data_IF_971326265423
#
_entry.id   IF_971326265423
#
_cell.length_a   1.000
_cell.length_b   1.000
_cell.length_c   1.000
_cell.angle_alpha   90.00
_cell.angle_beta   90.00
_cell.angle_gamma   90.00
#
_symmetry.space_group_name_H-M   'P 1'
#
loop_
_entity.id
_entity.type
_entity.pdbx_description
1 polymer ?
#
# COMPACT_ATOMS: atom_id res chain seq x y z
N UNK A 1 -13.53 -42.32 -11.36
CA UNK A 1 -14.68 -41.15 -10.77
C UNK A 1 -14.73 -39.90 -12.12
N UNK A 2 -16.43 -40.29 -12.53
CA UNK A 2 -16.38 -38.50 -13.11
C UNK A 2 -16.82 -37.42 -13.05
N UNK A 3 -16.04 -36.36 -13.89
CA UNK A 3 -16.27 -35.01 -13.20
C UNK A 3 -17.11 -34.43 -13.83
N UNK A 4 -17.96 -33.57 -12.58
CA UNK A 4 -19.40 -33.05 -12.33
C UNK A 4 -18.39 -31.20 -12.42
N UNK A 5 -18.36 -30.04 -12.83
CA UNK A 5 -18.77 -29.35 -14.24
C UNK A 5 -18.18 -28.99 -14.67
N UNK A 6 -18.29 -28.71 -15.93
CA UNK A 6 -17.20 -28.41 -17.39
C UNK A 6 -17.02 -27.13 -17.35
N UNK A 7 -17.63 -25.95 -16.66
CA UNK A 7 -17.81 -24.70 -16.92
C UNK A 7 -17.28 -23.83 -16.09
N UNK A 8 -16.69 -22.74 -16.78
CA UNK A 8 -16.33 -21.25 -16.00
C UNK A 8 -16.76 -20.64 -16.51
N UNK A 9 -17.98 -20.02 -14.93
CA UNK A 9 -18.88 -19.05 -14.90
C UNK A 9 -18.64 -17.57 -14.52
N UNK A 10 -17.52 -17.00 -14.58
CA UNK A 10 -16.94 -16.33 -14.08
C UNK A 10 -17.47 -14.74 -13.95
N UNK A 11 -18.73 -14.63 -15.12
CA UNK A 11 -19.40 -13.51 -15.19
C UNK A 11 -21.09 -13.40 -14.14
N UNK A 12 -21.22 -14.71 -13.91
CA UNK A 12 -22.64 -15.22 -12.91
C UNK A 12 -21.65 -14.71 -11.88
N UNK A 13 -20.51 -15.40 -11.07
CA UNK A 13 -19.37 -15.19 -10.38
C UNK A 13 -19.20 -13.14 -9.53
N UNK A 14 -19.29 -12.67 -10.68
CA UNK A 14 -19.45 -11.39 -10.46
C UNK A 14 -20.58 -10.75 -10.32
N UNK A 15 -21.48 -11.03 -11.06
CA UNK A 15 -22.79 -10.64 -10.37
C UNK A 15 -23.40 -11.08 -8.91
N UNK A 16 -22.95 -12.30 -8.56
CA UNK A 16 -23.24 -12.87 -7.42
C UNK A 16 -22.19 -12.09 -6.35
N UNK A 17 -21.49 -11.67 -6.61
CA UNK A 17 -20.41 -10.64 -5.35
C UNK A 17 -20.81 -9.50 -5.61
N UNK A 18 -21.63 -8.80 -6.85
CA UNK A 18 -21.81 -7.28 -6.54
C UNK A 18 -22.59 -6.44 -5.41
N UNK A 19 -23.64 -7.56 -4.37
CA UNK A 19 -24.78 -7.24 -2.93
C UNK A 19 -23.95 -6.70 -2.24
N UNK A 20 -22.50 -7.10 -2.19
CA UNK A 20 -21.60 -7.56 -1.19
C UNK A 20 -20.70 -6.23 -0.87
N UNK A 21 -20.55 -5.44 -1.88
CA UNK A 21 -20.57 -4.20 -2.19
C UNK A 21 -21.11 -3.11 -1.80
N UNK A 22 -22.46 -3.28 -1.23
CA UNK A 22 -23.66 -2.23 -0.97
C UNK A 22 -23.98 -2.33 0.55
N UNK A 23 -24.15 -1.22 1.08
CA UNK A 23 -24.92 -1.04 2.98
C UNK A 23 -25.54 -2.26 2.90
N UNK A 24 -26.62 -2.51 2.53
CA UNK A 24 -27.23 -4.09 3.19
C UNK A 24 -26.66 -4.97 3.04
N UNK A 25 -25.64 -5.28 3.03
CA UNK A 25 -24.74 -6.09 2.93
C UNK A 25 -23.30 -6.44 3.58
N UNK A 26 -23.01 -5.04 4.34
CA UNK A 26 -21.47 -4.92 4.74
C UNK A 26 -21.01 -4.32 4.25
N UNK A 27 -21.25 -3.75 3.12
CA UNK A 27 -20.17 -2.44 2.19
C UNK A 27 -20.48 -1.12 2.72
N UNK A 28 -19.32 -0.71 2.95
CA UNK A 28 -18.76 0.55 3.29
C UNK A 28 -18.76 1.67 2.30
N UNK A 29 -19.59 2.89 2.30
CA UNK A 29 -19.72 3.94 1.36
C UNK A 29 -18.58 4.03 1.14
N UNK A 30 -17.61 4.59 2.24
CA UNK A 30 -16.36 5.49 2.67
C UNK A 30 -14.86 4.55 2.74
N UNK A 31 -15.26 3.56 2.51
CA UNK A 31 -13.70 2.63 2.47
C UNK A 31 -13.47 2.18 0.96
N UNK A 32 -12.86 2.27 0.52
CA UNK A 32 -12.14 1.23 -0.68
C UNK A 32 -12.40 0.04 -0.94
N UNK A 33 -13.01 -0.74 -1.89
CA UNK A 33 -13.57 -1.90 -2.15
C UNK A 33 -12.73 -2.54 -3.09
N UNK A 34 -11.89 -3.54 -2.55
CA UNK A 34 -11.39 -4.80 -3.44
C UNK A 34 -11.83 -5.85 -3.83
N UNK A 35 -11.68 -6.62 -5.34
CA UNK A 35 -12.22 -7.86 -5.54
C UNK A 35 -10.71 -8.47 -6.12
N UNK A 36 -10.14 -9.62 -5.44
CA UNK A 36 -9.22 -10.14 -6.44
C UNK A 36 -9.88 -11.24 -6.66
N UNK A 37 -9.56 -11.66 -8.40
CA UNK A 37 -10.37 -12.67 -9.00
C UNK A 37 -9.37 -13.19 -9.70
N UNK A 38 -9.66 -14.77 -9.10
CA UNK A 38 -8.30 -15.99 -9.40
C UNK A 38 -8.73 -16.90 -10.77
N UNK A 39 -8.33 -17.12 -11.76
CA UNK A 39 -8.97 -17.61 -12.56
C UNK A 39 -7.63 -18.46 -13.68
N UNK A 40 -8.08 -19.95 -14.01
CA UNK A 40 -7.36 -20.65 -14.93
C UNK A 40 -8.09 -20.70 -16.32
N UNK A 41 -8.79 -20.56 -16.73
CA UNK A 41 -9.71 -20.65 -17.81
C UNK A 41 -10.60 -19.14 -18.20
N UNK A 42 -10.69 -19.29 -19.50
CA UNK A 42 -11.71 -18.29 -19.93
C UNK A 42 -13.26 -18.66 -19.78
N UNK A 43 -13.89 -17.67 -19.09
CA UNK A 43 -15.08 -17.80 -18.91
C UNK A 43 -16.23 -17.68 -20.32
N UNK A 44 -17.32 -18.79 -19.82
CA UNK A 44 -18.17 -19.21 -20.82
C UNK A 44 -19.29 -18.39 -20.35
N UNK A 45 -19.59 -17.48 -19.97
CA UNK A 45 -20.61 -16.43 -19.80
C UNK A 45 -20.33 -14.99 -20.23
N UNK A 46 -21.23 -14.06 -19.69
CA UNK A 46 -20.91 -12.70 -20.16
C UNK A 46 -20.28 -11.81 -18.52
N UNK A 47 -19.03 -11.45 -18.62
CA UNK A 47 -17.74 -10.96 -17.58
C UNK A 47 -18.73 -9.65 -17.77
N UNK A 48 -18.09 -8.83 -18.84
CA UNK A 48 -18.38 -7.26 -19.53
C UNK A 48 -19.30 -6.30 -18.33
N UNK A 49 -20.91 -7.04 -18.22
CA UNK A 49 -21.79 -5.99 -17.73
C UNK A 49 -21.78 -6.23 -16.33
N UNK A 50 -21.34 -7.54 -15.90
CA UNK A 50 -20.95 -7.72 -14.43
C UNK A 50 -20.15 -7.04 -13.46
N UNK A 51 -18.95 -7.09 -14.23
CA UNK A 51 -17.65 -6.33 -14.21
C UNK A 51 -17.47 -4.82 -13.58
N UNK A 52 -18.37 -4.19 -14.86
CA UNK A 52 -18.67 -3.13 -15.14
C UNK A 52 -19.54 -2.68 -13.99
N UNK A 53 -20.38 -3.28 -13.31
CA UNK A 53 -21.35 -2.84 -12.23
C UNK A 53 -20.86 -2.77 -10.92
N UNK A 54 -19.64 -3.49 -10.94
CA UNK A 54 -19.23 -3.72 -9.65
C UNK A 54 -17.81 -2.26 -9.76
N UNK A 55 -17.36 -2.13 -11.24
CA UNK A 55 -16.60 -0.76 -11.29
C UNK A 55 -17.38 0.13 -11.15
N UNK A 56 -18.52 0.26 -11.87
CA UNK A 56 -19.33 1.96 -11.54
C UNK A 56 -19.59 1.51 -10.22
N UNK A 57 -19.25 1.17 -9.14
CA UNK A 57 -19.86 1.07 -7.43
C UNK A 57 -18.86 1.23 -7.09
N UNK A 58 -17.07 1.50 -7.53
CA UNK A 58 -16.02 1.99 -7.06
C UNK A 58 -15.06 0.65 -6.61
N UNK A 59 -15.60 -0.73 -7.01
CA UNK A 59 -14.40 -1.85 -6.75
C UNK A 59 -13.67 -1.83 -7.47
N UNK A 60 -12.38 -2.12 -7.13
CA UNK A 60 -11.22 -2.16 -7.82
C UNK A 60 -11.31 -3.72 -7.78
N UNK A 61 -11.15 -4.17 -8.85
CA UNK A 61 -10.67 -5.72 -9.81
C UNK A 61 -9.44 -6.02 -10.19
N UNK A 62 -8.92 -6.55 -9.06
CA UNK A 62 -7.67 -7.27 -9.85
C UNK A 62 -7.85 -9.02 -10.00
N UNK A 63 -7.35 -8.87 -11.43
CA UNK A 63 -7.74 -10.20 -11.92
C UNK A 63 -6.29 -11.10 -12.26
N UNK A 64 -6.44 -12.53 -11.70
CA UNK A 64 -5.18 -13.41 -11.85
C UNK A 64 -5.17 -14.41 -12.39
N UNK A 65 -4.89 -14.80 -13.95
CA UNK A 65 -5.17 -15.38 -14.42
C UNK A 65 -4.02 -16.50 -14.37
N UNK A 66 -3.91 -18.00 -14.59
CA UNK A 66 -3.21 -18.86 -14.63
C UNK A 66 -3.07 -19.82 -15.72
N UNK A 67 -1.90 -20.26 -16.13
CA UNK A 67 -1.80 -20.98 -16.85
C UNK A 67 -1.82 -20.04 -18.59
N UNK A 68 -3.28 -20.89 -18.68
CA UNK A 68 -3.40 -19.79 -20.38
C UNK A 68 -4.49 -19.03 -20.04
N UNK A 69 -4.95 -18.62 -19.37
CA UNK A 69 -6.04 -17.59 -19.48
C UNK A 69 -6.08 -16.72 -20.33
N UNK A 70 -7.41 -16.25 -20.38
CA UNK A 70 -7.66 -15.28 -21.39
C UNK A 70 -7.32 -13.78 -20.92
N UNK A 71 -5.93 -13.31 -21.67
CA UNK A 71 -5.67 -11.83 -21.04
C UNK A 71 -7.01 -10.89 -21.00
N UNK A 72 -7.33 -10.80 -22.55
CA UNK A 72 -8.11 -9.54 -22.86
C UNK A 72 -9.66 -9.79 -22.09
N UNK A 73 -9.81 -11.30 -21.64
CA UNK A 73 -11.24 -10.82 -20.31
C UNK A 73 -10.85 -10.58 -19.42
N UNK A 74 -9.80 -11.23 -18.80
CA UNK A 74 -9.18 -10.58 -17.37
C UNK A 74 -9.16 -8.59 -17.52
N UNK A 75 -8.59 -8.15 -18.52
CA UNK A 75 -8.66 -6.68 -18.87
C UNK A 75 -9.99 -5.82 -18.91
N UNK A 76 -11.07 -7.07 -19.55
CA UNK A 76 -12.56 -6.61 -19.85
C UNK A 76 -12.68 -6.61 -17.94
N UNK A 77 -12.52 -7.96 -17.44
CA UNK A 77 -12.92 -7.53 -15.94
C UNK A 77 -12.12 -6.63 -14.86
N UNK A 78 -10.97 -6.38 -15.37
CA UNK A 78 -10.53 -5.51 -14.45
C UNK A 78 -10.52 -3.87 -14.72
N UNK A 79 -10.76 -3.64 -15.86
CA UNK A 79 -10.83 -2.15 -16.38
C UNK A 79 -9.98 -1.45 -16.94
N UNK A 80 -8.94 -2.33 -16.05
CA UNK A 80 -7.50 -1.59 -16.67
C UNK A 80 -6.11 -3.01 -16.71
N UNK A 81 -5.35 -3.28 -17.65
CA UNK A 81 -4.95 -4.59 -18.00
C UNK A 81 -3.10 -4.10 -16.82
N UNK A 82 -3.24 -3.26 -16.04
CA UNK A 82 -2.36 -2.98 -15.35
C UNK A 82 -2.33 -3.64 -14.09
N UNK A 83 -3.70 -4.04 -13.85
CA UNK A 83 -4.31 -4.67 -12.56
C UNK A 83 -4.53 -6.47 -12.73
N UNK A 84 -4.46 -6.95 -14.21
CA UNK A 84 -4.15 -7.97 -14.59
C UNK A 84 -2.73 -8.33 -14.23
N UNK A 85 -3.07 -9.55 -13.42
CA UNK A 85 -1.70 -10.45 -13.52
C UNK A 85 -2.09 -12.25 -14.01
N UNK A 86 0.00 -12.48 -15.03
CA UNK A 86 -0.68 -13.54 -15.44
C UNK A 86 0.39 -14.67 -14.82
N UNK A 87 -0.01 -15.89 -14.24
CA UNK A 87 0.90 -16.74 -14.04
C UNK A 87 1.62 -18.00 -15.36
N UNK A 88 2.60 -18.88 -15.51
CA UNK A 88 2.42 -19.78 -16.14
C UNK A 88 2.14 -21.24 -15.53
N UNK A 89 2.05 -20.84 -14.01
CA UNK A 89 1.59 -22.02 -13.51
C UNK A 89 1.39 -21.82 -11.75
N UNK A 90 0.39 -22.24 -11.13
CA UNK A 90 0.21 -22.14 -9.92
C UNK A 90 1.39 -21.42 -9.34
N UNK A 91 2.68 -22.18 -8.90
CA UNK A 91 3.67 -22.16 -8.44
C UNK A 91 4.44 -20.35 -8.55
N UNK A 92 4.33 -19.91 -9.44
CA UNK A 92 4.36 -18.30 -9.75
C UNK A 92 3.89 -17.51 -9.25
N UNK A 93 2.54 -17.58 -8.77
CA UNK A 93 1.43 -16.93 -7.98
C UNK A 93 2.30 -16.44 -6.48
N UNK A 94 3.35 -16.48 -6.16
CA UNK A 94 4.54 -16.03 -5.13
C UNK A 94 4.90 -14.75 -5.43
N UNK A 95 5.28 -14.65 -6.83
CA UNK A 95 5.66 -13.15 -7.62
C UNK A 95 4.71 -12.35 -7.69
N UNK A 96 3.34 -12.92 -7.77
CA UNK A 96 2.50 -11.47 -7.67
C UNK A 96 1.72 -11.12 -6.40
N UNK A 97 1.95 -11.87 -5.46
CA UNK A 97 1.80 -11.68 -4.07
C UNK A 97 1.97 -10.37 -3.37
N UNK A 98 3.66 -10.06 -3.72
CA UNK A 98 4.23 -8.59 -3.50
C UNK A 98 3.77 -7.93 -4.31
N UNK A 99 3.56 -7.79 -5.82
CA UNK A 99 2.94 -6.89 -6.66
C UNK A 99 1.55 -6.68 -6.26
N UNK A 100 0.77 -7.41 -5.82
CA UNK A 100 -1.08 -7.68 -5.69
C UNK A 100 -0.73 -6.66 -3.92
N UNK A 101 -0.05 -6.79 -2.90
CA UNK A 101 -0.30 -6.17 -2.03
C UNK A 101 -0.18 -5.20 -2.26
N UNK A 102 1.54 -4.73 -3.02
CA UNK A 102 1.48 -3.73 -3.29
C UNK A 102 0.82 -2.73 -3.81
N UNK A 103 0.08 -3.27 -4.82
CA UNK A 103 -1.41 -1.97 -5.78
C UNK A 103 -2.62 -1.88 -4.67
N UNK A 104 -2.91 -2.91 -3.80
CA UNK A 104 -4.32 -2.77 -2.99
C UNK A 104 -3.51 -1.60 -1.76
N UNK A 105 -2.35 -1.79 -1.53
CA UNK A 105 -1.91 -0.51 -0.99
C UNK A 105 -1.86 0.85 -1.32
N UNK A 106 -1.74 0.56 -2.58
CA UNK A 106 -1.27 2.27 -3.37
C UNK A 106 -2.34 2.67 -4.10
N UNK A 107 -3.40 2.43 -4.50
CA UNK A 107 -4.85 2.52 -5.08
C UNK A 107 -5.72 3.39 -3.68
N UNK A 108 -4.53 4.15 -2.50
CA UNK A 108 -5.31 4.60 -1.31
C UNK A 108 -5.47 5.76 -1.90
N UNK A 109 -7.02 6.57 -2.09
CA UNK A 109 -7.39 7.84 -2.08
C UNK A 109 -6.06 8.62 -1.22
N UNK A 110 -5.59 9.25 -1.36
CA UNK A 110 -4.61 10.17 0.08
C UNK A 110 -5.02 11.18 -0.13
N UNK A 111 -6.63 10.77 1.02
CA UNK A 111 -7.18 12.04 1.03
C UNK A 111 -6.78 13.21 2.50
N UNK A 112 -5.40 12.69 2.58
CA UNK A 112 -4.69 13.63 3.35
C UNK A 112 -3.88 12.75 3.86
N UNK A 113 -1.83 13.45 3.65
CA UNK A 113 -0.86 13.27 3.95
C UNK A 113 -1.36 13.76 5.65
N UNK A 114 -1.23 13.03 6.57
CA UNK A 114 -2.11 13.73 8.02
C UNK A 114 -0.74 13.43 9.12
N UNK A 115 0.77 12.74 9.14
CA UNK A 115 1.66 13.02 9.82
C UNK A 115 2.73 12.72 8.78
N UNK A 116 3.53 13.91 8.84
CA UNK A 116 4.94 13.98 8.49
C UNK A 116 5.69 15.00 8.67
N UNK A 117 7.22 14.83 8.68
CA UNK A 117 7.97 16.10 8.66
C UNK A 117 8.68 16.14 7.22
N UNK A 118 8.56 16.99 6.32
CA UNK A 118 9.28 17.57 5.35
C UNK A 118 10.48 18.59 4.72
N UNK A 119 11.46 18.39 4.77
CA UNK A 119 12.53 19.16 4.54
C UNK A 119 13.19 19.31 3.11
N UNK A 120 12.86 20.76 2.61
CA UNK A 120 13.15 20.72 1.42
C UNK A 120 14.79 21.41 1.21
N UNK A 121 15.32 20.79 0.45
CA UNK A 121 16.89 21.39 0.07
C UNK A 121 17.01 21.99 -1.25
N UNK A 122 17.06 22.98 -1.78
CA UNK A 122 16.80 23.61 -2.73
C UNK A 122 17.75 24.56 -3.36
N UNK A 123 18.70 23.45 -4.66
CA UNK A 123 19.62 24.43 -5.12
C UNK A 123 19.44 26.01 -6.02
N UNK A 124 19.96 26.86 -5.48
CA UNK A 124 20.21 28.04 -5.76
C UNK A 124 21.28 28.89 -6.58
N UNK A 125 22.46 27.73 -6.42
CA UNK A 125 23.18 28.29 -7.20
C UNK A 125 23.27 28.94 -8.61
N UNK A 126 24.49 29.31 -9.59
CA UNK A 126 24.38 30.66 -10.44
C UNK A 126 23.94 29.85 -11.48
N UNK A 127 23.51 28.25 -11.72
CA UNK A 127 22.85 27.87 -13.09
C UNK A 127 21.62 28.04 -12.86
N UNK A 128 21.08 28.05 -11.78
CA UNK A 128 19.79 28.10 -11.84
C UNK A 128 19.39 29.95 -12.06
N UNK A 129 18.10 29.75 -13.14
CA UNK A 129 17.51 30.61 -13.83
C UNK A 129 16.01 31.03 -12.30
N UNK A 130 15.77 32.40 -12.75
CA UNK A 130 14.51 32.67 -11.71
C UNK A 130 13.29 32.21 -12.37
N UNK A 131 13.15 31.85 -13.81
CA UNK A 131 11.96 30.70 -13.94
C UNK A 131 12.20 29.25 -13.88
N UNK A 132 13.65 28.67 -13.44
CA UNK A 132 13.93 27.51 -13.05
C UNK A 132 13.35 27.50 -11.54
N UNK A 133 13.79 28.21 -10.30
CA UNK A 133 13.67 28.42 -9.54
C UNK A 133 12.22 28.49 -9.05
N UNK A 134 11.22 29.64 -9.56
CA UNK A 134 9.94 28.98 -10.04
C UNK A 134 9.19 27.85 -10.16
N UNK A 135 10.29 27.06 -11.04
CA UNK A 135 9.71 25.54 -11.43
C UNK A 135 9.74 24.61 -9.85
N UNK A 136 11.26 24.72 -8.81
CA UNK A 136 11.23 24.22 -7.69
C UNK A 136 10.41 24.39 -7.04
N UNK A 137 9.78 25.80 -7.16
CA UNK A 137 8.82 26.35 -6.03
C UNK A 137 7.41 25.87 -6.53
N UNK A 138 7.21 25.43 -7.11
CA UNK A 138 5.60 24.96 -7.57
C UNK A 138 5.43 23.42 -7.59
N UNK A 139 6.77 22.79 -7.49
CA UNK A 139 6.47 21.62 -6.74
C UNK A 139 6.42 21.87 -5.23
N UNK A 140 7.06 22.47 -4.60
CA UNK A 140 6.98 22.05 -3.04
C UNK A 140 5.19 22.73 -3.10
N UNK A 141 4.77 24.02 -3.16
CA UNK A 141 3.57 24.55 -3.73
C UNK A 141 2.56 22.95 -3.45
N UNK A 142 2.93 22.72 -5.00
CA UNK A 142 1.77 20.79 -5.31
C UNK A 142 2.01 20.59 -3.59
N UNK A 143 3.20 20.41 -3.43
CA UNK A 143 2.78 19.09 -2.23
C UNK A 143 2.45 19.68 -0.95
N UNK A 144 2.68 20.77 -0.91
CA UNK A 144 2.15 21.61 0.36
C UNK A 144 0.26 21.77 0.40
N UNK A 145 0.16 21.71 -0.97
CA UNK A 145 -1.29 22.20 -1.17
C UNK A 145 -2.13 20.81 -0.31
N UNK A 146 -1.63 19.44 -1.28
CA UNK A 146 -2.27 18.76 -1.13
C UNK A 146 -2.20 17.60 0.39
N UNK A 147 -1.24 18.60 1.29
CA UNK A 147 -0.55 18.09 2.47
C UNK A 147 -1.55 18.23 3.81
N UNK A 148 -1.93 18.04 4.40
CA UNK A 148 -2.79 18.48 5.48
C UNK A 148 -1.58 19.37 6.58
N UNK A 149 -1.83 20.38 6.55
CA UNK A 149 -0.48 21.73 7.53
C UNK A 149 -0.89 21.61 8.93
N UNK A 150 -0.12 21.26 9.47
CA UNK A 150 -0.24 21.71 11.07
C UNK A 150 0.95 20.81 12.19
N UNK A 151 0.63 21.57 13.20
CA UNK A 151 1.84 21.40 14.39
C UNK A 151 1.32 19.93 14.65
N UNK A 152 0.53 19.22 14.71
CA UNK A 152 0.55 17.96 14.89
C UNK A 152 0.16 17.03 14.03
N UNK A 153 0.20 17.75 12.50
CA UNK A 153 0.22 17.49 10.84
C UNK A 153 1.10 16.81 10.13
N UNK A 154 0.96 17.57 8.99
CA UNK A 154 2.36 17.73 8.28
C UNK A 154 2.92 19.33 8.26
N UNK A 155 4.41 18.44 8.68
CA UNK A 155 5.14 20.09 8.95
C UNK A 155 6.21 20.27 7.64
N UNK A 156 6.32 21.81 7.97
CA UNK A 156 7.58 21.63 6.30
C UNK A 156 8.19 22.31 6.96
N UNK A 157 9.81 22.36 6.59
CA UNK A 157 10.63 22.81 6.59
C UNK A 157 11.77 23.34 5.52
N UNK A 158 12.43 24.52 5.15
CA UNK A 158 12.92 24.49 3.63
C UNK A 158 14.02 25.52 4.13
N UNK A 159 15.51 25.18 3.20
CA UNK A 159 16.53 25.57 3.24
C UNK A 159 17.00 25.65 1.63
N UNK A 160 18.29 27.06 1.30
CA UNK A 160 18.08 27.19 -0.24
C UNK A 160 19.63 26.77 0.23
N UNK A 161 20.76 26.31 -0.54
CA UNK A 161 21.98 26.58 -0.95
C UNK A 161 22.69 27.06 -2.31
N UNK A 162 23.61 27.44 -2.03
CA UNK A 162 24.33 27.43 -3.23
C UNK A 162 26.38 27.43 -2.64
N UNK A 163 27.69 28.24 -2.19
CA UNK A 163 28.38 28.27 -1.02
C UNK A 163 27.84 28.24 -0.07
N UNK A 164 27.11 28.43 0.73
CA UNK A 164 26.56 28.26 1.90
C UNK A 164 24.59 28.23 2.32
N UNK A 165 24.43 27.41 2.52
CA UNK A 165 23.27 26.96 3.26
C UNK A 165 22.38 28.07 3.96
N UNK A 166 20.94 28.52 3.74
CA UNK A 166 20.27 29.63 4.51
C UNK A 166 19.23 28.52 5.00
N UNK A 167 18.57 28.84 6.10
CA UNK A 167 17.62 28.22 6.04
C UNK A 167 16.10 29.44 5.79
N UNK A 168 15.24 28.64 5.33
CA UNK A 168 14.52 29.70 4.54
C UNK A 168 13.01 29.51 5.65
N UNK A 169 12.76 28.73 6.37
CA UNK A 169 12.28 28.48 7.89
C UNK A 169 12.51 26.73 8.13
N UNK A 170 11.91 26.78 9.66
CA UNK A 170 12.00 24.82 10.65
C UNK A 170 10.76 24.83 10.18
N UNK A 171 10.55 22.95 10.80
CA UNK A 171 9.55 22.73 10.81
C UNK A 171 8.07 23.29 11.51
N UNK A 172 8.51 23.89 13.04
CA UNK A 172 7.48 24.18 13.41
C UNK A 172 7.21 25.61 13.28
N UNK A 173 7.71 26.79 12.05
CA UNK A 173 7.54 27.75 11.91
C UNK A 173 6.26 28.37 11.36
N UNK A 174 5.50 27.72 10.61
CA UNK A 174 4.41 28.00 10.03
C UNK A 174 3.77 26.51 10.55
N UNK A 175 2.27 27.09 10.81
CA UNK A 175 0.73 25.86 11.16
C UNK A 175 0.44 25.80 10.14
N UNK A 176 0.57 26.72 8.56
CA UNK A 176 -1.06 26.68 8.07
C UNK A 176 -0.13 27.24 6.40
N UNK A 177 -1.41 25.93 5.18
CA UNK A 177 -0.37 26.26 3.82
C UNK A 177 -0.02 27.42 3.33
N UNK A 178 -1.30 28.58 4.14
CA UNK A 178 -0.63 30.11 2.91
C UNK A 178 0.32 30.62 3.39
N UNK A 179 0.81 30.76 4.85
CA UNK A 179 1.72 31.32 5.38
C UNK A 179 2.81 31.09 4.45
N UNK A 180 3.00 29.59 4.42
CA UNK A 180 4.47 28.46 3.87
C UNK A 180 4.55 28.72 2.39
N UNK A 181 3.02 28.50 1.58
CA UNK A 181 3.07 29.46 0.13
C UNK A 181 3.27 30.90 -0.64
N UNK A 182 3.16 31.73 0.50
CA UNK A 182 3.25 33.13 0.56
C UNK A 182 5.17 33.58 0.85
N UNK A 183 5.72 32.90 1.91
CA UNK A 183 7.33 32.54 2.11
C UNK A 183 7.66 31.96 0.70
N UNK A 184 7.13 31.34 0.72
CA UNK A 184 8.02 30.37 -0.82
C UNK A 184 7.86 31.21 -2.42
N UNK A 185 6.82 31.80 -2.02
CA UNK A 185 6.58 33.05 -3.36
C UNK A 185 7.74 34.22 -3.45
N UNK A 186 8.15 34.53 -2.03
CA UNK A 186 9.17 35.86 -2.09
C UNK A 186 10.41 35.46 -2.98
N UNK A 187 10.71 36.61 -4.04
CA UNK A 187 11.33 36.25 -4.94
C UNK A 187 13.11 36.30 -3.75
N UNK A 188 14.16 35.43 -4.78
CA UNK A 188 15.47 35.30 -3.75
C UNK A 188 16.39 35.16 -4.81
N UNK A 189 17.54 35.74 -4.51
CA UNK A 189 18.74 35.72 -5.82
C UNK A 189 19.19 34.40 -5.71
N UNK A 190 19.69 33.65 -7.03
CA UNK A 190 20.83 33.02 -7.24
C UNK A 190 22.30 33.32 -7.49
N UNK A 191 23.39 32.75 -7.26
CA UNK A 191 24.39 32.57 -7.42
C UNK A 191 25.07 31.51 -6.54
N UNK A 192 26.73 31.76 -6.89
CA UNK A 192 27.70 31.23 -6.39
C UNK A 192 27.60 29.42 -6.82
N UNK A 193 28.14 28.36 -6.25
CA UNK A 193 28.95 26.95 -6.65
C UNK A 193 27.44 26.33 -6.12
N UNK A 194 27.24 24.59 -6.72
CA UNK A 194 26.83 23.53 -6.02
C UNK A 194 27.47 23.47 -4.95
N UNK A 195 27.42 23.47 -3.43
CA UNK A 195 27.63 22.55 -2.13
C UNK A 195 26.53 21.66 -1.65
N UNK A 196 26.33 21.20 -2.31
CA UNK A 196 25.45 19.94 -2.06
C UNK A 196 25.59 18.88 -0.57
N UNK A 197 26.93 18.55 0.07
CA UNK A 197 27.09 18.00 0.39
C UNK A 197 26.96 18.65 2.17
N UNK A 198 27.44 19.96 1.94
CA UNK A 198 27.53 21.30 3.29
C UNK A 198 26.10 21.42 3.35
N UNK A 199 25.33 21.30 2.18
CA UNK A 199 24.02 21.57 2.31
C UNK A 199 23.12 20.53 3.03
N UNK A 200 23.38 19.30 2.97
CA UNK A 200 22.83 17.88 3.86
C UNK A 200 23.06 18.36 5.13
N UNK A 201 24.55 19.05 5.59
CA UNK A 201 25.05 18.61 6.93
C UNK A 201 24.53 19.31 7.71
N UNK A 202 23.78 20.64 6.82
CA UNK A 202 23.02 21.71 7.73
C UNK A 202 21.75 21.51 7.88
N UNK A 203 21.05 20.49 6.43
CA UNK A 203 19.57 19.96 7.36
C UNK A 203 19.60 19.26 8.04
N UNK A 204 20.67 18.69 8.47
CA UNK A 204 20.44 18.10 9.94
C UNK A 204 19.35 18.96 10.95
N UNK A 205 20.25 20.36 11.38
CA UNK A 205 19.48 20.96 12.11
C UNK A 205 18.11 21.07 11.97
N UNK A 206 17.33 20.96 10.77
CA UNK A 206 16.10 21.21 10.41
C UNK A 206 15.46 19.61 11.20
N UNK A 207 16.02 18.87 11.18
CA UNK A 207 15.77 17.80 11.86
C UNK A 207 15.61 17.90 13.25
N UNK A 208 16.07 19.01 14.14
CA UNK A 208 16.38 18.81 15.51
C UNK A 208 15.01 19.27 16.38
N UNK A 209 14.83 18.94 17.57
CA UNK A 209 13.27 18.78 18.13
C UNK A 209 13.01 20.34 18.31
N UNK A 210 14.04 21.18 18.71
CA UNK A 210 14.08 22.63 18.98
C UNK A 210 13.41 23.50 17.74
N UNK A 211 13.33 22.71 16.26
CA UNK A 211 13.02 23.54 15.14
C UNK A 211 12.19 22.72 14.49
N UNK A 212 11.79 21.50 15.72
CA UNK A 212 9.75 20.95 15.38
C UNK A 212 9.95 19.63 14.95
N UNK A 213 11.34 18.60 14.65
CA UNK A 213 11.20 17.65 14.18
C UNK A 213 10.41 16.64 15.26
N UNK A 214 9.59 15.77 15.25
CA UNK A 214 9.08 14.36 15.69
C UNK A 214 9.71 13.13 15.23
N UNK A 215 10.92 13.04 14.94
CA UNK A 215 11.42 12.13 15.14
C UNK A 215 11.45 11.14 16.05
N UNK A 216 11.63 11.82 17.40
CA UNK A 216 11.58 11.06 18.90
C UNK A 216 10.34 10.62 19.14
N UNK A 217 8.91 11.13 18.34
CA UNK A 217 7.80 10.73 18.83
C UNK A 217 7.28 9.79 17.68
N UNK A 218 8.48 8.93 16.85
CA UNK A 218 8.19 8.32 15.56
C UNK A 218 7.80 9.07 14.53
N UNK A 219 7.13 9.98 14.14
CA UNK A 219 6.87 10.41 13.10
C UNK A 219 8.19 10.50 11.58
N UNK A 220 7.54 10.05 10.79
CA UNK A 220 8.72 9.73 9.42
C UNK A 220 8.91 11.26 9.09
N UNK A 221 10.64 11.01 8.79
CA UNK A 221 11.33 12.38 8.64
C UNK A 221 11.57 12.04 6.99
N UNK A 222 11.47 13.26 6.13
CA UNK A 222 11.57 13.37 4.72
C UNK A 222 12.62 14.17 4.10
N UNK A 223 13.26 14.44 3.69
CA UNK A 223 14.53 15.20 3.06
C UNK A 223 13.99 14.96 1.67
N UNK A 224 13.83 16.33 0.90
CA UNK A 224 13.37 16.34 -0.75
C UNK A 224 14.77 17.47 -0.94
N UNK A 225 15.62 17.08 -1.72
CA UNK A 225 16.86 17.56 -2.60
C UNK A 225 16.47 18.36 -3.76
N UNK A 226 16.28 18.84 -4.68
CA UNK A 226 16.34 19.07 -5.67
C UNK A 226 18.05 20.06 -6.22
N UNK A 227 18.53 19.80 -7.20
CA UNK A 227 19.50 20.11 -7.82
C UNK A 227 19.84 20.21 -9.36
N UNK A 228 20.51 21.05 -9.73
CA UNK A 228 20.62 20.80 -11.45
C UNK A 228 22.21 20.76 -11.64
N UNK A 229 23.07 20.62 -11.10
CA UNK A 229 24.60 20.12 -11.14
C UNK A 229 25.19 19.37 -10.21
N UNK A 230 26.01 19.39 -10.61
CA UNK A 230 27.51 18.41 -9.83
C UNK A 230 28.10 18.97 -8.97
N UNK A 231 28.08 18.14 -7.51
CA UNK A 231 28.43 19.07 -6.34
C UNK A 231 30.10 19.32 -6.62
N UNK A 232 30.42 20.22 -5.93
CA UNK A 232 32.03 20.67 -5.67
C UNK A 232 32.36 20.11 -4.42
N UNK A 233 31.55 19.21 -3.57
CA UNK A 233 31.81 18.66 -2.17
C UNK A 233 31.40 17.23 -2.31
N UNK A 234 31.30 16.69 -3.58
CA UNK A 234 30.69 15.23 -3.65
C UNK A 234 31.17 14.28 -2.97
N UNK A 235 32.57 14.44 -3.01
CA UNK A 235 33.37 13.41 -1.74
C UNK A 235 32.86 13.58 -0.41
N UNK A 236 31.94 14.55 0.07
CA UNK A 236 31.48 14.41 1.22
C UNK A 236 30.57 13.63 1.48
N UNK A 237 29.45 13.54 -0.14
CA UNK A 237 28.36 13.56 -0.01
C UNK A 237 27.68 11.85 1.00
N UNK A 238 28.33 10.81 0.33
CA UNK A 238 28.15 9.60 0.77
C UNK A 238 27.69 9.57 2.82
N UNK A 239 29.27 10.36 3.34
CA UNK A 239 29.49 10.40 4.72
C UNK A 239 28.37 11.32 5.46
N UNK A 240 27.82 12.17 4.86
CA UNK A 240 26.78 12.99 5.18
C UNK A 240 25.27 12.59 5.35
N UNK A 241 25.07 12.15 3.84
CA UNK A 241 23.59 11.26 3.52
C UNK A 241 23.45 10.33 4.14
N UNK A 242 24.54 9.25 4.34
CA UNK A 242 24.88 8.24 5.40
C UNK A 242 24.22 8.22 6.72
N UNK A 243 24.85 9.20 7.20
CA UNK A 243 24.73 10.02 8.99
C UNK A 243 22.83 10.49 8.66
N UNK A 244 21.97 10.98 7.67
CA UNK A 244 20.96 11.41 7.50
C UNK A 244 20.04 10.05 7.91
N UNK A 245 20.49 9.05 6.97
CA UNK A 245 19.57 8.02 6.61
C UNK A 245 19.55 7.26 8.11
N UNK A 246 20.76 6.89 8.86
CA UNK A 246 21.14 6.27 9.85
C UNK A 246 19.95 6.30 10.85
N UNK A 247 19.66 8.30 10.48
CA UNK A 247 18.57 8.70 11.85
C UNK A 247 17.55 8.12 11.44
N UNK A 248 17.00 7.62 10.39
CA UNK A 248 15.84 6.85 10.07
C UNK A 248 14.59 8.53 8.89
N UNK A 249 15.83 9.27 8.49
CA UNK A 249 15.20 10.67 7.76
C UNK A 249 15.33 9.56 5.93
N UNK A 250 14.08 9.22 5.38
CA UNK A 250 13.93 9.15 3.80
C UNK A 250 14.72 10.50 2.83
N UNK A 251 15.58 10.33 2.27
CA UNK A 251 16.21 11.12 1.30
C UNK A 251 15.69 10.75 -0.28
N UNK A 252 14.79 12.34 -0.53
CA UNK A 252 14.60 11.72 -1.87
C UNK A 252 15.19 12.82 -3.05
N UNK A 253 16.11 12.24 -3.73
CA UNK A 253 17.13 13.21 -4.28
C UNK A 253 16.37 13.56 -5.76
N UNK A 254 16.18 14.75 -6.11
CA UNK A 254 15.58 15.31 -7.76
C UNK A 254 16.68 16.18 -8.61
N UNK A 255 17.15 14.93 -9.66
CA UNK A 255 18.32 15.61 -10.31
C UNK A 255 17.82 16.21 -11.26
N UNK A 256 18.25 17.32 -11.86
CA UNK A 256 17.35 18.05 -13.30
C UNK A 256 18.36 18.21 -14.10
N UNK A 257 18.41 18.19 -15.49
CA UNK A 257 19.41 18.44 -16.39
C UNK A 257 20.69 17.21 -16.57
N UNK A 258 21.58 18.25 -15.89
CA UNK A 258 23.16 18.01 -15.84
C UNK A 258 23.48 17.25 -14.39
N UNK A 259 21.98 17.36 -13.71
CA UNK A 259 22.51 16.49 -12.33
C UNK A 259 23.03 15.14 -12.51
N UNK A 260 24.29 14.71 -11.60
CA UNK A 260 24.89 13.41 -12.01
C UNK A 260 24.41 12.23 -10.89
N UNK A 261 23.73 11.30 -11.69
CA UNK A 261 22.60 10.11 -10.89
C UNK A 261 23.00 9.24 -9.96
N UNK A 262 24.62 9.20 -9.96
CA UNK A 262 25.57 8.93 -9.00
C UNK A 262 25.11 9.62 -7.75
N UNK A 263 25.63 10.72 -7.64
CA UNK A 263 25.27 11.65 -6.75
C UNK A 263 24.30 11.04 -5.81
N UNK A 264 22.84 11.95 -7.25
CA UNK A 264 21.55 11.07 -6.35
C UNK A 264 21.26 10.02 -5.39
N UNK A 265 21.67 9.41 -6.29
CA UNK A 265 21.96 7.68 -5.59
C UNK A 265 22.60 7.59 -4.31
N UNK A 266 23.89 8.32 -4.37
CA UNK A 266 24.72 8.16 -3.28
C UNK A 266 24.06 8.92 -2.23
N UNK A 267 23.45 9.93 -2.34
CA UNK A 267 22.36 10.70 -1.46
C UNK A 267 20.94 10.45 -0.88
N UNK A 268 20.33 9.65 -1.79
CA UNK A 268 19.04 8.77 -1.69
C UNK A 268 19.38 7.71 -0.47
N UNK A 269 20.67 6.89 -1.15
CA UNK A 269 21.06 5.77 -0.91
C UNK A 269 19.97 4.21 -1.31
N UNK A 270 19.16 4.70 -2.08
CA UNK A 270 18.64 3.35 -3.15
C UNK A 270 17.82 4.45 -4.20
N UNK A 271 17.67 3.49 -5.92
CA UNK A 271 17.57 4.06 -7.05
C UNK A 271 15.89 4.46 -6.66
N UNK A 272 15.19 4.01 -6.14
CA UNK A 272 13.82 4.16 -5.76
C UNK A 272 13.58 5.27 -5.38
N UNK A 273 14.23 5.75 -4.77
CA UNK A 273 14.32 7.38 -3.58
C UNK A 273 14.70 9.01 -5.18
N UNK A 274 15.30 8.07 -6.39
CA UNK A 274 15.69 9.15 -7.05
C UNK A 274 15.00 9.95 -7.95
N UNK A 275 14.84 10.55 -8.81
CA UNK A 275 14.22 10.80 -9.77
C UNK A 275 14.93 12.40 -10.50
N UNK A 276 15.34 11.89 -11.94
CA UNK A 276 15.76 12.74 -12.47
C UNK A 276 15.27 13.00 -14.01
N UNK A 277 15.50 14.12 -14.39
CA UNK A 277 13.94 14.95 -15.50
C UNK A 277 14.70 15.70 -16.29
N UNK A 278 14.99 15.90 -17.77
CA UNK A 278 15.84 15.92 -18.14
C UNK A 278 15.90 17.85 -18.32
N UNK A 279 14.95 18.66 -17.92
CA UNK A 279 14.78 20.14 -17.66
C UNK A 279 13.44 20.60 -16.28
N UNK A 280 14.08 21.74 -16.18
CA UNK A 280 12.99 22.69 -14.92
C UNK A 280 11.35 22.17 -15.39
N UNK A 281 11.21 22.32 -16.52
CA UNK A 281 9.88 21.91 -17.06
C UNK A 281 9.00 21.31 -17.29
N UNK A 282 9.97 20.19 -16.76
CA UNK A 282 9.32 18.71 -16.54
C UNK A 282 9.22 18.51 -14.96
N UNK A 283 9.70 19.16 -13.92
CA UNK A 283 9.21 19.49 -12.51
C UNK A 283 8.20 18.86 -12.34
N UNK A 284 7.01 19.48 -13.18
CA UNK A 284 5.66 18.87 -13.16
C UNK A 284 5.40 17.58 -13.48
N UNK A 285 6.35 16.97 -14.15
CA UNK A 285 5.76 15.40 -14.01
C UNK A 285 6.28 14.26 -13.24
N UNK A 286 7.35 14.92 -11.55
CA UNK A 286 7.11 14.00 -10.57
C UNK A 286 6.18 14.78 -9.40
N UNK A 287 5.43 15.50 -9.60
CA UNK A 287 4.42 16.00 -8.73
C UNK A 287 3.45 15.23 -8.07
N UNK A 288 3.03 13.83 -8.71
CA UNK A 288 2.28 12.82 -8.58
C UNK A 288 3.31 11.80 -7.92
N UNK A 289 4.62 11.53 -8.18
CA UNK A 289 5.47 10.15 -7.93
C UNK A 289 6.31 10.95 -6.37
N UNK A 290 6.77 11.66 -6.30
CA UNK A 290 6.49 12.64 -4.89
C UNK A 290 5.14 12.81 -3.93
N UNK A 291 4.24 13.22 -4.55
CA UNK A 291 2.38 13.21 -3.64
C UNK A 291 2.71 11.76 -3.11
N UNK A 292 3.01 10.46 -3.94
CA UNK A 292 2.81 9.10 -3.89
C UNK A 292 4.00 8.92 -2.54
N UNK A 293 5.02 9.09 -2.50
CA UNK A 293 6.30 8.92 -1.68
C UNK A 293 5.70 9.59 -0.36
N UNK A 294 4.81 10.78 -0.40
CA UNK A 294 5.03 11.52 0.63
C UNK A 294 3.46 10.46 1.29
N UNK A 295 2.61 9.78 0.89
CA UNK A 295 1.06 9.44 0.96
C UNK A 295 1.95 8.19 1.77
N UNK A 296 2.46 7.05 1.28
CA UNK A 296 3.13 6.15 1.46
C UNK A 296 4.05 6.34 2.70
N UNK A 297 5.02 7.41 2.83
CA UNK A 297 5.39 7.68 4.42
C UNK A 297 5.10 8.38 5.49
N UNK A 298 3.27 9.10 5.20
CA UNK A 298 2.77 9.92 6.21
C UNK A 298 2.25 9.10 7.31
N UNK A 299 1.98 7.84 7.46
CA UNK A 299 1.90 6.44 8.34
C UNK A 299 0.20 6.56 8.65
N UNK A 300 -0.61 5.53 8.10
CA UNK A 300 -1.52 5.03 9.24
C UNK A 300 -1.21 3.59 9.93
N UNK A 301 -1.95 3.26 10.68
CA UNK A 301 -1.52 1.93 11.46
C UNK A 301 -2.84 1.30 10.23
N UNK A 302 -2.26 0.09 9.81
CA UNK A 302 -2.70 -1.03 9.11
C UNK A 302 -3.40 -2.04 9.65
N UNK A 303 -5.09 -1.94 9.93
CA UNK A 303 -5.37 -2.68 10.40
C UNK A 303 -6.22 -3.77 9.33
N UNK A 304 -5.74 -4.89 9.53
CA UNK A 304 -6.25 -6.15 8.20
C UNK A 304 -7.04 -7.07 8.91
N UNK A 305 -8.47 -7.23 8.73
CA UNK A 305 -9.42 -8.01 9.17
C UNK A 305 -9.44 -9.31 8.04
N UNK A 306 -9.45 -10.40 8.40
CA UNK A 306 -9.98 -11.22 7.40
C UNK A 306 -10.73 -12.44 7.83
N UNK A 307 -11.75 -12.66 6.99
CA UNK A 307 -12.62 -14.10 7.18
C UNK A 307 -12.39 -15.07 6.66
N UNK A 308 -12.47 -16.19 7.60
CA UNK A 308 -12.18 -17.44 6.51
C UNK A 308 -12.93 -18.58 6.64
N UNK A 309 -13.54 -18.90 5.62
CA UNK A 309 -14.39 -19.44 5.44
C UNK A 309 -14.15 -20.83 4.95
N UNK A 310 -14.79 -22.20 4.74
CA UNK A 310 -14.54 -23.56 4.45
C UNK A 310 -15.69 -23.76 3.37
N UNK A 311 -15.27 -23.97 2.02
CA UNK A 311 -16.02 -24.94 1.41
C UNK A 311 -16.32 -26.17 1.84
N UNK A 312 -17.30 -26.56 2.35
CA UNK A 312 -17.33 -28.14 2.70
C UNK A 312 -18.80 -28.70 2.02
N UNK A 313 -18.96 -28.27 0.81
CA UNK A 313 -19.70 -28.94 -0.06
C UNK A 313 -20.10 -30.71 -0.29
N UNK A 314 -19.18 -30.93 0.45
CA UNK A 314 -18.95 -32.69 0.33
C UNK A 314 -19.25 -33.18 1.79
N UNK A 315 -19.18 -32.46 2.84
CA UNK A 315 -19.25 -33.37 4.17
C UNK A 315 -21.05 -33.60 4.51
N UNK A 316 -20.74 -35.05 5.27
CA UNK A 316 -21.90 -34.68 6.00
C UNK A 316 -22.14 -34.51 6.94
N UNK A 317 -23.63 -34.29 7.65
CA UNK A 317 -23.60 -34.65 9.21
C UNK A 317 -22.98 -34.89 9.74
N UNK A 318 -22.14 -34.19 11.11
CA UNK A 318 -21.08 -35.40 11.92
C UNK A 318 -19.88 -34.94 11.64
N UNK A 319 -19.69 -34.96 10.21
CA UNK A 319 -18.25 -35.25 9.86
C UNK A 319 -17.93 -34.12 10.19
N UNK A 320 -15.94 -34.08 11.02
CA UNK A 320 -14.71 -33.67 11.24
C UNK A 320 -14.98 -32.30 9.89
N UNK A 321 -14.44 -31.09 10.47
CA UNK A 321 -14.23 -30.26 9.49
C UNK A 321 -13.07 -30.36 8.49
N UNK A 322 -12.41 -31.40 8.69
CA UNK A 322 -10.72 -31.64 7.88
C UNK A 322 -11.18 -32.65 6.96
N UNK A 323 -12.44 -33.90 7.44
CA UNK A 323 -12.69 -35.02 6.29
C UNK A 323 -12.48 -34.92 5.62
N UNK A 324 -11.84 -35.77 4.81
CA UNK A 324 -11.65 -35.85 3.11
C UNK A 324 -10.43 -34.48 2.77
N UNK A 325 -9.86 -34.03 3.68
CA UNK A 325 -9.25 -32.41 3.69
C UNK A 325 -7.68 -32.73 4.28
N UNK A 326 -6.98 -34.11 4.05
CA UNK A 326 -5.89 -34.04 4.93
C UNK A 326 -4.73 -32.99 4.94
N UNK A 327 -4.38 -32.59 3.69
CA UNK A 327 -3.84 -31.54 3.27
C UNK A 327 -4.36 -30.00 3.70
N UNK A 328 -5.72 -30.02 4.08
CA UNK A 328 -5.74 -28.52 4.40
C UNK A 328 -5.74 -28.87 6.06
N UNK A 329 -5.67 -29.47 6.54
CA UNK A 329 -5.44 -29.66 8.22
C UNK A 329 -4.37 -29.42 8.29
N UNK A 330 -2.82 -29.91 7.39
CA UNK A 330 -1.80 -29.97 7.29
C UNK A 330 -1.08 -28.38 7.35
N UNK A 331 -1.59 -27.42 6.10
CA UNK A 331 -0.86 -26.53 5.76
C UNK A 331 -1.91 -25.24 6.39
N UNK A 332 -3.35 -25.17 6.59
CA UNK A 332 -4.23 -24.34 7.20
C UNK A 332 -2.79 -23.42 8.86
N UNK A 333 -2.65 -24.15 9.80
CA UNK A 333 -2.18 -23.35 10.75
C UNK A 333 -1.03 -22.69 10.51
N UNK A 334 0.15 -23.35 9.24
CA UNK A 334 0.84 -22.32 8.81
C UNK A 334 0.72 -21.18 7.95
N UNK A 335 -0.84 -21.03 7.34
CA UNK A 335 -0.69 -19.80 5.98
C UNK A 335 -1.60 -19.18 7.28
N UNK A 336 -2.47 -19.46 8.31
CA UNK A 336 -2.57 -18.75 9.31
C UNK A 336 -1.69 -17.49 10.54
N UNK A 337 -0.48 -18.63 10.54
CA UNK A 337 0.75 -17.75 10.96
C UNK A 337 1.36 -16.63 10.34
N UNK A 338 1.41 -16.89 8.83
CA UNK A 338 1.84 -16.14 8.02
C UNK A 338 1.16 -14.92 8.10
N UNK A 339 0.05 -15.35 7.52
CA UNK A 339 -0.76 -14.13 7.12
C UNK A 339 -0.94 -13.20 8.19
N UNK A 340 -0.94 -13.75 10.16
CA UNK A 340 -0.80 -13.08 11.09
C UNK A 340 0.37 -12.52 11.43
N UNK A 341 1.61 -13.20 10.93
CA UNK A 341 3.26 -12.71 11.28
C UNK A 341 3.86 -11.60 10.33
N UNK A 342 2.87 -11.27 9.38
CA UNK A 342 3.17 -10.03 8.37
C UNK A 342 3.77 -8.64 8.94
N UNK A 343 5.00 -9.19 9.50
CA UNK A 343 6.01 -8.10 9.82
C UNK A 343 6.63 -7.68 8.87
N UNK A 344 6.61 -5.81 8.07
CA UNK A 344 7.25 -5.16 7.12
C UNK A 344 6.12 -5.20 6.17
N UNK A 345 4.74 -5.75 5.98
CA UNK A 345 4.16 -5.49 4.72
C UNK A 345 3.23 -4.51 5.34
N UNK A 346 3.40 -3.39 5.88
CA UNK A 346 3.00 -1.86 6.11
C UNK A 346 3.13 -1.27 4.57
N UNK A 347 2.24 -0.66 4.18
CA UNK A 347 2.10 0.41 3.04
C UNK A 347 3.50 1.61 3.50
N UNK A 348 4.29 1.08 3.99
CA UNK A 348 5.55 2.18 4.52
C UNK A 348 6.74 1.67 5.83
N UNK A 349 8.02 2.03 5.55
CA UNK A 349 8.86 0.97 6.18
C UNK A 349 8.94 1.24 7.94
N UNK A 350 8.32 0.29 8.31
CA UNK A 350 8.47 -0.16 9.97
C UNK A 350 6.98 0.36 10.97
N UNK A 351 6.01 0.44 9.87
CA UNK A 351 4.56 0.36 10.92
C UNK A 351 4.30 -0.89 10.75
N UNK A 352 3.98 -1.99 11.93
CA UNK A 352 3.11 -2.80 12.16
C UNK A 352 1.94 -3.12 11.40
N UNK A 353 1.71 -4.10 10.90
CA UNK A 353 0.21 -4.71 10.13
C UNK A 353 -0.18 -5.45 11.42
N UNK A 354 -1.55 -5.17 11.84
CA UNK A 354 -2.13 -5.77 13.06
C UNK A 354 -3.40 -6.57 12.39
N UNK A 355 -3.06 -7.71 12.02
CA UNK A 355 -4.07 -8.91 11.15
C UNK A 355 -4.79 -9.62 12.62
N UNK A 356 -6.41 -9.67 12.18
CA UNK A 356 -7.01 -9.98 13.07
C UNK A 356 -8.06 -11.27 11.87
N UNK A 357 -8.05 -12.65 12.73
CA UNK A 357 -8.49 -13.71 11.44
C UNK A 357 -10.16 -14.04 12.51
N UNK A 358 -11.39 -13.99 11.68
CA UNK A 358 -12.28 -14.67 12.37
C UNK A 358 -12.87 -15.76 11.08
N UNK A 359 -13.31 -17.10 12.31
CA UNK A 359 -13.54 -18.02 11.25
C UNK A 359 -15.16 -18.66 11.23
N UNK A 360 -15.64 -18.85 9.89
CA UNK A 360 -17.06 -19.09 9.80
C UNK A 360 -17.02 -20.68 9.43
N UNK A 361 -17.51 -21.35 10.41
CA UNK A 361 -18.20 -23.09 10.01
C UNK A 361 -19.21 -22.92 10.58
N UNK A 362 -19.98 -23.97 9.53
CA UNK A 362 -21.32 -24.30 9.79
C UNK A 362 -21.70 -25.89 10.79
N UNK A 363 -21.30 -25.50 12.25
CA UNK A 363 -21.39 -26.36 13.32
C UNK A 363 -22.54 -25.98 14.18
N UNK A 364 -22.68 -27.18 15.23
CA UNK A 364 -23.53 -27.13 16.51
C UNK A 364 -22.95 -26.87 17.36
N UNK A 365 -21.41 -26.88 17.56
CA UNK A 365 -20.57 -26.26 18.21
C UNK A 365 -20.74 -24.86 18.10
N UNK A 366 -21.21 -24.04 18.35
CA UNK A 366 -20.89 -22.37 18.20
C UNK A 366 -19.67 -22.00 18.15
N UNK A 367 -18.93 -22.14 17.61
CA UNK A 367 -17.06 -21.44 17.32
C UNK A 367 -17.99 -19.94 16.67
N UNK A 368 -17.13 -19.32 17.98
CA UNK A 368 -17.65 -17.57 18.24
C UNK A 368 -16.98 -17.25 17.27
N UNK A 369 -17.38 -17.03 15.89
CA UNK A 369 -16.52 -15.77 14.93
C UNK A 369 -16.38 -14.28 15.26
N UNK A 370 -15.14 -14.62 15.97
CA UNK A 370 -14.35 -13.45 16.70
C UNK A 370 -13.24 -13.04 16.30
N UNK A 371 -13.20 -11.72 15.72
CA UNK A 371 -11.83 -11.05 15.23
C UNK A 371 -10.92 -11.33 16.16
N UNK A 372 -9.88 -12.31 16.33
CA UNK A 372 -8.76 -12.01 16.99
C UNK A 372 -7.47 -12.40 16.41
N UNK A 373 -6.36 -12.02 17.24
CA UNK A 373 -5.08 -12.48 16.56
C UNK A 373 -4.49 -14.15 16.72
N UNK A 374 -4.67 -14.34 15.25
CA UNK A 374 -4.29 -15.81 14.87
C UNK A 374 -3.45 -16.44 16.41
N UNK A 375 -3.59 -17.45 17.01
CA UNK A 375 -2.82 -18.49 17.65
C UNK A 375 -3.27 -19.96 17.68
N UNK A 376 -2.15 -20.43 17.61
CA UNK A 376 -2.61 -22.20 17.50
C UNK A 376 -3.36 -23.20 18.06
N UNK A 377 -3.98 -22.37 19.21
CA UNK A 377 -5.41 -22.84 20.21
C UNK A 377 -6.55 -22.58 18.96
N UNK A 378 -5.95 -21.87 18.30
CA UNK A 378 -8.16 -21.49 17.11
C UNK A 378 -7.91 -22.55 16.21
N UNK A 379 -6.86 -23.46 16.06
CA UNK A 379 -6.59 -24.41 14.90
C UNK A 379 -6.53 -25.50 16.19
N UNK A 380 -6.49 -26.03 17.09
CA UNK A 380 -7.23 -27.04 17.77
C UNK A 380 -8.23 -27.38 17.66
N UNK A 381 -8.69 -25.72 18.74
CA UNK A 381 -10.15 -25.55 18.20
C UNK A 381 -11.04 -25.99 17.25
N UNK A 382 -10.63 -25.88 16.04
CA UNK A 382 -11.11 -25.99 14.30
C UNK A 382 -10.45 -27.64 14.41
N UNK A 383 -10.01 -28.34 14.94
CA UNK A 383 -9.97 -29.93 14.30
C UNK A 383 -10.85 -30.50 15.14
N UNK A 384 -11.40 -30.21 16.24
CA UNK A 384 -12.21 -30.95 17.01
C UNK A 384 -14.16 -30.35 16.78
N UNK A 385 -13.74 -29.87 15.63
CA UNK A 385 -15.09 -29.14 15.11
C UNK A 385 -15.88 -29.90 13.94
N UNK A 386 -17.01 -30.42 14.28
CA UNK A 386 -18.06 -31.14 13.49
C UNK A 386 -19.28 -30.30 13.07
N UNK A 387 -19.52 -30.83 11.52
CA UNK A 387 -20.02 -30.05 10.73
C UNK A 387 -21.47 -30.34 10.70
N UNK A 388 -22.49 -29.31 10.34
CA UNK A 388 -23.73 -29.79 10.44
C UNK A 388 -24.15 -30.25 9.00
N UNK A 389 -23.51 -30.47 8.15
CA UNK A 389 -23.99 -31.25 6.78
C UNK A 389 -23.12 -30.09 5.87
N UNK A 390 -23.39 -30.65 4.27
CA UNK A 390 -22.92 -29.74 3.23
C UNK A 390 -22.58 -28.12 3.45
N UNK A 391 -22.21 -27.25 3.74
CA UNK A 391 -22.30 -25.64 3.11
C UNK A 391 -21.39 -25.57 1.67
N UNK A 392 -22.72 -25.30 0.83
CA UNK A 392 -22.38 -24.54 -0.60
C UNK A 392 -22.35 -22.43 -0.40
N UNK A 393 -21.24 -22.77 -0.90
CA UNK A 393 -20.82 -21.02 -1.01
C UNK A 393 -21.84 -20.37 -1.99
N UNK A 394 -23.11 -20.19 -0.87
CA UNK A 394 -24.54 -19.17 -1.54
C UNK A 394 -25.07 -18.44 -0.58
N UNK A 395 -25.76 -17.64 -0.96
CA UNK A 395 -26.04 -16.30 -0.75
C UNK A 395 -26.55 -16.49 0.81
N UNK A 396 -27.37 -17.64 1.28
CA UNK A 396 -27.52 -18.13 2.30
C UNK A 396 -26.52 -17.92 3.87
N UNK A 397 -25.41 -18.78 3.24
CA UNK A 397 -24.12 -19.05 3.35
C UNK A 397 -22.81 -17.79 4.14
N UNK A 398 -23.07 -17.03 3.15
CA UNK A 398 -22.66 -15.42 3.73
C UNK A 398 -23.04 -14.70 4.03
N UNK A 399 -25.07 -14.58 4.19
CA UNK A 399 -24.98 -13.74 5.02
C UNK A 399 -25.67 -14.18 6.21
N UNK A 400 -24.99 -15.61 7.01
CA UNK A 400 -24.72 -15.95 7.99
C UNK A 400 -23.53 -15.43 8.62
N UNK A 401 -22.84 -14.89 7.93
CA UNK A 401 -21.14 -14.65 8.45
C UNK A 401 -21.48 -12.82 8.88
N UNK A 402 -22.53 -12.45 7.96
CA UNK A 402 -22.97 -11.01 8.38
C UNK A 402 -23.48 -10.84 9.98
N UNK A 403 -23.83 -11.91 10.47
CA UNK A 403 -24.49 -11.66 12.06
C UNK A 403 -23.53 -11.91 12.53
N UNK A 404 -22.28 -12.20 12.49
CA UNK A 404 -21.40 -11.97 13.53
C UNK A 404 -20.68 -10.47 13.68
N UNK A 405 -21.60 -9.43 13.20
CA UNK A 405 -20.91 -7.94 13.38
C UNK A 405 -21.43 -7.37 14.28
N UNK A 406 -22.92 -7.76 14.91
CA UNK A 406 -23.34 -7.12 16.16
C UNK A 406 -22.61 -7.60 17.21
N UNK A 407 -22.05 -7.91 17.71
CA UNK A 407 -21.57 -8.61 18.94
C UNK A 407 -20.25 -8.42 19.56
N UNK A 408 -19.14 -7.65 18.81
CA UNK A 408 -18.06 -6.99 19.69
C UNK A 408 -17.61 -5.94 18.66
N UNK A 409 -17.54 -4.80 19.21
CA UNK A 409 -16.14 -3.60 19.78
C UNK A 409 -15.08 -3.90 18.57
N UNK A 410 -14.81 -2.85 17.92
CA UNK A 410 -13.95 -2.03 17.95
C UNK A 410 -13.91 -0.51 16.21
N UNK A 411 -13.72 0.82 16.36
CA UNK A 411 -14.52 1.71 15.72
C UNK A 411 -12.96 2.17 14.79
N UNK A 412 -12.11 1.36 14.50
CA UNK A 412 -10.73 1.11 13.44
C UNK A 412 -11.42 0.68 11.85
N UNK A 413 -10.52 1.93 11.44
CA UNK A 413 -10.04 1.81 9.93
C UNK A 413 -9.74 0.35 9.09
N UNK A 414 -10.38 -0.45 9.42
CA UNK A 414 -10.01 -1.88 9.04
C UNK A 414 -10.21 -2.29 7.59
N UNK A 415 -8.66 -2.87 6.81
CA UNK A 415 -9.36 -3.38 5.68
C UNK A 415 -9.78 -4.58 5.63
N UNK A 416 -10.84 -5.64 4.83
CA UNK A 416 -11.25 -6.81 4.60
C UNK A 416 -10.80 -7.61 3.91
N UNK A 417 -10.51 -8.96 3.61
CA UNK A 417 -9.99 -10.09 3.14
C UNK A 417 -11.05 -11.16 2.99
N UNK A 418 -11.83 -11.55 2.09
CA UNK A 418 -12.65 -13.01 2.00
C UNK A 418 -11.84 -13.98 1.89
N UNK A 419 -11.14 -15.47 2.30
CA UNK A 419 -10.51 -16.61 2.12
C UNK A 419 -11.38 -17.49 2.29
N UNK A 420 -11.10 -18.14 0.42
CA UNK A 420 -11.96 -19.23 0.63
C UNK A 420 -11.03 -20.57 0.32
N UNK A 421 -11.51 -21.50 0.93
CA UNK A 421 -10.99 -22.68 0.90
C UNK A 421 -11.77 -23.72 0.72
N UNK A 422 -11.73 -24.08 -1.21
CA UNK A 422 -11.65 -25.47 -1.71
C UNK A 422 -12.66 -25.73 -2.75
N UNK A 423 -12.72 -25.77 -4.37
CA UNK A 423 -13.09 -26.42 -5.44
C UNK A 423 -12.60 -27.37 -5.48
N UNK A 424 -12.81 -28.74 -5.64
CA UNK A 424 -12.49 -29.64 -6.19
C UNK A 424 -11.82 -30.45 -7.75
N UNK A 425 -10.18 -29.45 -7.80
CA UNK A 425 -9.21 -30.04 -8.58
C UNK A 425 -7.92 -29.38 -7.77
N UNK A 426 -6.78 -30.10 -7.50
CA UNK A 426 -5.57 -29.68 -7.24
C UNK A 426 -5.46 -28.16 -7.06
N UNK A 427 -5.49 -26.65 -6.23
CA UNK A 427 -5.20 -25.99 -5.98
C UNK A 427 -4.44 -25.58 -4.61
N UNK A 428 -3.12 -25.84 -4.35
CA UNK A 428 -2.44 -25.43 -2.98
C UNK A 428 -2.25 -24.15 -3.33
N UNK A 429 -2.07 -23.85 -1.85
CA UNK A 429 -1.59 -22.44 -1.01
C UNK A 429 -0.11 -23.43 -0.59
N UNK A 430 0.75 -22.58 -0.77
CA UNK A 430 2.11 -22.45 -0.85
C UNK A 430 2.76 -22.46 0.75
N UNK A 431 3.18 -23.04 1.39
CA UNK A 431 4.00 -23.15 2.09
C UNK A 431 5.24 -23.24 2.33
N UNK A 432 6.37 -22.37 2.56
CA UNK A 432 7.41 -22.30 2.28
C UNK A 432 8.36 -23.04 3.00
N UNK A 433 9.81 -24.20 2.50
CA UNK A 433 10.76 -24.80 3.26
C UNK A 433 11.69 -24.20 2.49
N UNK A 434 12.53 -22.61 2.50
CA UNK A 434 13.54 -22.27 3.61
C UNK A 434 14.21 -21.10 3.35
#
# INVERSE_FOLDING_TARGET
MSPINKNTLTGSALTFVDPYFTEPKGGRSMVKKFLILITDGEAQDDVIDPAKALRDKGVVIFSVGVYGANRTQLEEISGDGSLVFQVESFDDLKSIESKLIFRVCALRDCKSIRQLDVVFVLDHSGSILPQDQESMINVIIHLVKKSDVGPDRVQFGALRYSDHPEVLFYLNTYSNRSAIIEHLRRPRGTGGNTFTARALKHANNLFMEEHGSRLKQNVKQMLIIITDGVSHDRNQLSDVASKLRAKGIIIYAVGVGKAEQEELETMAGNKNYTIHVSNFNKLKDIYLPLQDSMCTNAQEDCFLDIVVSFDISTHLLGQPLFHGHPRLESYLPGILEDITSLRGVSCGAGAEVQVSVAFKVNSDQNFPAKFQIYQETIFDSLLQVTVNGPTHLNAQFVQSMENMETMGLMDSMGKRAFMDFLGKREKRVIQDPR
#
